data_IF_068542532432
#
_entry.id   IF_068542532432
#
_cell.length_a   1.000
_cell.length_b   1.000
_cell.length_c   1.000
_cell.angle_alpha   90.00
_cell.angle_beta   90.00
_cell.angle_gamma   90.00
#
_symmetry.space_group_name_H-M   'P 1'
#
loop_
_entity.id
_entity.type
_entity.pdbx_description
1 polymer ?
#
# COMPACT_ATOMS: atom_id res chain seq x y z
N UNK A 1 17.38 -13.32 3.51
CA UNK A 1 16.75 -12.34 3.43
C UNK A 1 15.06 -12.65 2.58
N UNK A 2 14.03 -12.89 2.96
CA UNK A 2 12.92 -13.41 2.25
C UNK A 2 12.68 -11.99 0.92
N UNK A 3 13.14 -10.76 1.73
CA UNK A 3 12.68 -10.27 0.82
C UNK A 3 13.63 -8.49 0.85
N UNK A 4 13.26 -7.44 0.05
CA UNK A 4 14.11 -6.17 0.25
C UNK A 4 13.63 -5.35 -0.03
N UNK A 5 13.59 -4.30 0.99
CA UNK A 5 12.97 -3.14 1.55
C UNK A 5 13.42 -1.63 0.86
N UNK A 6 12.57 -0.87 0.09
CA UNK A 6 12.54 0.26 -0.46
C UNK A 6 11.75 1.05 0.14
N UNK A 7 12.13 2.83 0.25
CA UNK A 7 11.18 3.97 0.50
C UNK A 7 11.13 4.33 -0.82
N UNK A 8 10.01 5.02 -0.79
CA UNK A 8 9.50 6.19 -1.86
C UNK A 8 8.74 7.28 -1.33
N UNK A 9 8.97 8.36 -1.49
CA UNK A 9 8.07 9.53 -1.29
C UNK A 9 6.77 9.23 -2.78
N UNK A 10 5.24 10.10 -1.96
CA UNK A 10 4.33 9.69 -2.70
C UNK A 10 3.44 10.67 -2.42
N UNK A 11 3.75 11.58 -3.45
CA UNK A 11 2.78 12.89 -3.54
C UNK A 11 1.63 12.77 -4.49
N UNK A 12 0.58 13.50 -3.77
CA UNK A 12 -0.93 13.34 -4.42
C UNK A 12 -1.06 15.00 -5.17
N UNK A 13 -0.96 15.38 -6.51
CA UNK A 13 -1.79 16.50 -7.01
C UNK A 13 -2.36 16.64 -7.68
N UNK A 14 -3.57 17.15 -6.77
CA UNK A 14 -5.13 17.87 -6.82
C UNK A 14 -5.38 18.57 -8.26
N UNK A 15 -6.41 18.15 -8.78
CA UNK A 15 -6.77 18.61 -9.94
C UNK A 15 -7.79 19.38 -9.23
N UNK A 16 -8.30 20.92 -10.45
CA UNK A 16 -9.47 21.63 -9.99
C UNK A 16 -11.00 20.65 -9.89
N UNK A 17 -10.88 19.46 -10.39
CA UNK A 17 -12.36 18.93 -10.92
C UNK A 17 -12.09 17.65 -9.99
N UNK A 18 -11.51 17.65 -8.72
CA UNK A 18 -11.34 16.75 -7.24
C UNK A 18 -11.19 15.35 -7.91
N UNK A 19 -10.38 15.38 -8.69
CA UNK A 19 -9.21 13.80 -9.41
C UNK A 19 -7.78 14.94 -9.10
N UNK A 20 -7.07 13.44 -8.95
CA UNK A 20 -5.70 13.33 -8.41
C UNK A 20 -4.41 12.69 -9.53
N UNK A 21 -3.41 13.30 -9.58
CA UNK A 21 -2.26 12.43 -9.97
C UNK A 21 -1.39 12.03 -8.69
N UNK A 22 -0.35 11.06 -9.38
CA UNK A 22 0.19 10.84 -8.10
C UNK A 22 1.85 10.98 -8.92
N UNK A 23 2.61 11.09 -8.12
CA UNK A 23 4.23 11.19 -8.54
C UNK A 23 4.97 10.69 -7.14
N UNK A 24 5.77 9.52 -7.54
CA UNK A 24 6.57 8.73 -6.92
C UNK A 24 8.33 8.90 -7.17
N UNK A 25 8.48 9.37 -5.83
CA UNK A 25 9.93 9.31 -5.90
C UNK A 25 10.87 8.70 -5.03
N UNK A 26 12.61 7.78 -4.89
CA UNK A 26 12.77 8.00 -6.58
C UNK A 26 12.32 7.55 -7.99
N UNK A 27 12.40 7.67 -8.73
CA UNK A 27 11.95 7.23 -10.35
C UNK A 27 12.74 5.71 -10.50
N UNK A 28 13.47 5.08 -9.88
CA UNK A 28 14.08 3.89 -9.72
C UNK A 28 13.77 3.03 -8.84
N UNK A 29 14.47 1.67 -8.62
CA UNK A 29 14.09 0.81 -7.36
C UNK A 29 13.52 -0.23 -8.03
N UNK A 30 13.74 -1.37 -7.35
CA UNK A 30 13.35 -2.91 -7.67
C UNK A 30 11.69 -2.75 -7.52
N UNK A 31 11.13 -2.16 -7.04
CA UNK A 31 9.67 -1.96 -6.30
C UNK A 31 9.07 -1.32 -7.53
N UNK A 32 9.57 -0.66 -8.44
CA UNK A 32 9.20 -0.24 -9.43
C UNK A 32 9.02 -0.99 -10.85
N UNK A 33 10.06 -1.90 -10.52
CA UNK A 33 9.68 -3.51 -11.86
C UNK A 33 8.74 -4.33 -11.18
N UNK A 34 8.29 -4.68 -12.97
CA UNK A 34 6.66 -5.59 -12.45
C UNK A 34 6.40 -6.76 -11.87
N UNK A 35 7.96 -7.71 -11.90
CA UNK A 35 8.30 -8.66 -11.46
C UNK A 35 8.23 -9.01 -10.16
N UNK A 36 8.24 -9.91 -9.17
CA UNK A 36 7.66 -9.60 -8.00
C UNK A 36 6.48 -9.80 -7.10
N UNK A 37 5.97 -9.84 -6.14
CA UNK A 37 4.84 -10.08 -5.39
C UNK A 37 5.61 -8.62 -4.27
N UNK A 38 4.71 -7.63 -3.86
CA UNK A 38 4.97 -6.76 -3.08
C UNK A 38 4.30 -6.59 -2.28
N UNK A 39 4.61 -6.11 -0.67
CA UNK A 39 3.92 -5.69 0.38
C UNK A 39 4.19 -3.62 0.32
N UNK A 40 3.16 -2.66 -0.16
CA UNK A 40 3.48 -1.64 0.12
C UNK A 40 2.62 -1.14 1.28
N UNK A 41 3.29 -0.14 2.49
CA UNK A 41 2.49 0.59 3.64
C UNK A 41 2.76 1.96 3.25
N UNK A 42 1.21 2.49 3.30
CA UNK A 42 1.37 4.10 2.55
C UNK A 42 1.01 4.83 4.44
N UNK A 43 2.22 5.85 4.66
CA UNK A 43 2.24 6.45 5.69
C UNK A 43 2.68 7.64 5.75
N UNK A 44 2.12 8.69 6.48
CA UNK A 44 2.18 10.42 6.42
C UNK A 44 2.79 10.16 8.01
N UNK A 45 3.91 10.98 8.07
CA UNK A 45 4.51 11.11 9.23
C UNK A 45 5.03 9.90 10.04
N UNK A 46 4.43 9.63 11.30
CA UNK A 46 4.12 8.42 12.25
C UNK A 46 2.56 7.38 11.84
N UNK A 47 1.97 8.15 11.26
CA UNK A 47 0.43 7.18 10.88
C UNK A 47 0.71 6.47 9.77
N UNK A 48 0.52 5.17 10.00
CA UNK A 48 0.13 3.60 8.89
C UNK A 48 -1.77 3.94 8.28
N UNK A 49 -1.41 4.44 7.35
CA UNK A 49 -2.81 4.67 6.78
C UNK A 49 -3.39 3.60 5.93
N UNK A 50 -2.36 3.12 4.56
CA UNK A 50 -3.07 1.58 4.24
C UNK A 50 -2.00 0.60 4.35
N UNK A 51 -2.53 -0.54 3.94
CA UNK A 51 -1.39 -1.44 3.71
C UNK A 51 -2.05 -2.43 2.32
N UNK A 52 -1.19 -2.99 1.45
CA UNK A 52 -1.72 -3.42 0.60
C UNK A 52 -0.71 -4.58 0.28
N UNK A 53 -1.21 -5.19 -0.91
CA UNK A 53 -0.18 -5.98 -1.80
C UNK A 53 -0.49 -5.69 -3.54
N UNK A 54 0.55 -6.46 -4.15
CA UNK A 54 0.43 -6.13 -5.21
C UNK A 54 1.85 -7.14 -6.15
N UNK A 55 1.17 -7.63 -7.63
CA UNK A 55 2.35 -8.64 -8.25
C UNK A 55 2.84 -7.60 -9.33
N UNK A 56 2.20 -6.47 -9.72
CA UNK A 56 2.98 -5.16 -10.01
C UNK A 56 3.78 -4.61 -9.62
N UNK A 57 4.60 -3.49 -10.73
CA UNK A 57 5.32 -2.61 -9.95
C UNK A 57 4.35 -1.20 -9.31
N UNK A 58 4.84 -0.91 -8.13
CA UNK A 58 4.33 -0.13 -7.41
C UNK A 58 3.82 1.16 -8.00
N UNK A 59 4.28 1.47 -9.34
CA UNK A 59 3.67 2.65 -10.35
C UNK A 59 2.62 2.59 -10.72
N UNK A 60 2.49 1.22 -11.35
CA UNK A 60 1.15 0.52 -11.84
C UNK A 60 0.38 -0.13 -11.03
N UNK A 61 0.85 -0.17 -9.88
CA UNK A 61 -0.54 -0.97 -8.50
C UNK A 61 -1.19 0.66 -8.71
N UNK A 62 -0.14 1.66 -8.35
CA UNK A 62 -0.74 3.20 -7.94
C UNK A 62 -1.88 3.58 -8.75
N UNK A 63 -1.04 4.07 -10.22
CA UNK A 63 -1.76 3.95 -11.36
C UNK A 63 -3.40 4.06 -11.53
N UNK A 64 -3.21 2.49 -11.26
CA UNK A 64 -4.35 1.79 -11.76
C UNK A 64 -5.45 2.08 -10.61
N UNK A 65 -5.24 2.56 -9.32
CA UNK A 65 -6.10 2.97 -8.29
C UNK A 65 -6.84 4.20 -8.37
N UNK A 66 -5.27 5.47 -9.14
CA UNK A 66 -5.46 6.38 -9.18
C UNK A 66 -6.35 6.75 -10.45
N UNK A 67 -6.53 5.92 -11.48
CA UNK A 67 -7.32 5.86 -12.41
C UNK A 67 -8.55 5.61 -12.27
N UNK A 68 -9.26 4.45 -11.62
CA UNK A 68 -10.32 4.13 -11.00
C UNK A 68 -10.88 5.08 -10.17
N UNK A 69 -10.08 5.78 -9.30
CA UNK A 69 -10.51 7.16 -8.77
C UNK A 69 -10.80 8.24 -9.61
N UNK A 70 -10.28 8.39 -10.09
CA UNK A 70 -10.55 9.63 -10.98
C UNK A 70 -11.84 9.48 -11.81
N UNK A 71 -11.94 8.36 -12.35
CA UNK A 71 -12.90 7.42 -12.98
C UNK A 71 -14.17 7.77 -12.20
N UNK A 72 -14.28 7.13 -10.88
CA UNK A 72 -15.21 7.25 -10.05
C UNK A 72 -15.85 9.06 -9.76
N UNK A 73 -15.17 9.93 -9.49
CA UNK A 73 -15.06 10.94 -9.42
C UNK A 73 -15.81 11.65 -10.54
N UNK A 74 -15.16 11.46 -12.04
CA UNK A 74 -16.01 12.09 -13.09
C UNK A 74 -17.19 11.70 -13.49
N UNK A 75 -17.45 10.38 -12.94
CA UNK A 75 -18.92 9.80 -13.47
C UNK A 75 -19.65 9.36 -12.18
N UNK A 76 -19.67 9.22 -11.11
CA UNK A 76 -20.21 8.89 -10.13
C UNK A 76 -20.69 7.37 -9.82
N UNK A 77 -19.81 6.46 -10.62
CA UNK A 77 -20.04 5.42 -10.75
C UNK A 77 -18.46 4.20 -10.80
N UNK A 78 -18.59 3.30 -10.42
CA UNK A 78 -17.59 2.73 -9.84
C UNK A 78 -17.21 1.48 -11.57
N UNK A 79 -16.06 2.05 -11.81
CA UNK A 79 -15.64 0.95 -13.20
C UNK A 79 -15.04 -0.98 -12.58
N UNK A 80 -16.13 -1.66 -12.93
CA UNK A 80 -16.15 -3.05 -12.17
C UNK A 80 -15.93 -3.09 -10.67
N UNK A 81 -17.14 -2.33 -10.47
CA UNK A 81 -17.15 -1.99 -8.70
C UNK A 81 -16.00 -1.51 -7.86
N UNK A 82 -14.63 -1.52 -8.74
CA UNK A 82 -13.22 -0.55 -8.13
C UNK A 82 -13.65 0.95 -7.96
N UNK A 83 -13.49 1.56 -6.69
CA UNK A 83 -13.57 3.13 -6.88
C UNK A 83 -12.33 3.76 -6.89
N UNK A 84 -10.53 3.04 -6.67
CA UNK A 84 -9.70 3.23 -6.36
C UNK A 84 -9.25 3.52 -4.54
N UNK A 85 -8.47 3.95 -4.45
CA UNK A 85 -8.15 4.25 -3.28
C UNK A 85 -8.48 5.64 -2.29
N UNK A 86 -9.04 5.21 -1.42
CA UNK A 86 -9.65 6.05 -0.71
C UNK A 86 -8.75 6.96 0.23
N UNK A 87 -7.31 6.96 0.64
CA UNK A 87 -6.34 7.65 0.86
C UNK A 87 -5.78 8.72 -0.38
N UNK A 88 -6.37 8.69 -1.84
CA UNK A 88 -6.50 9.97 -2.72
C UNK A 88 -7.49 10.76 -2.76
N UNK A 89 -8.35 10.14 -2.00
CA UNK A 89 -10.00 11.59 -1.95
C UNK A 89 -9.51 12.68 -1.04
N UNK A 90 -9.06 13.69 -1.79
CA UNK A 90 -8.94 15.33 -1.06
C UNK A 90 -10.01 15.54 0.09
N UNK A 91 -10.99 15.26 0.06
CA UNK A 91 -11.89 15.31 1.12
C UNK A 91 -11.48 14.38 2.09
N UNK A 92 -11.64 13.23 2.04
CA UNK A 92 -11.09 12.35 3.03
C UNK A 92 -9.49 12.50 3.70
N UNK A 93 -8.82 12.24 2.87
CA UNK A 93 -7.39 12.58 3.37
C UNK A 93 -7.03 14.22 2.64
N UNK A 94 -6.66 15.00 3.67
CA UNK A 94 -5.76 16.22 3.41
C UNK A 94 -4.12 16.09 3.17
N UNK A 95 -3.91 14.65 3.60
CA UNK A 95 -2.32 14.56 3.44
C UNK A 95 -1.68 14.11 1.99
N UNK A 96 -0.67 15.28 1.45
CA UNK A 96 -0.84 15.54 0.05
C UNK A 96 0.74 14.77 -0.24
N UNK A 97 1.56 14.76 0.88
CA UNK A 97 3.07 13.98 0.65
C UNK A 97 2.90 13.39 1.63
N UNK A 98 2.79 11.88 1.10
CA UNK A 98 3.17 10.76 1.65
C UNK A 98 4.36 10.38 1.20
N UNK A 99 4.61 9.28 2.19
CA UNK A 99 5.77 8.33 2.09
C UNK A 99 5.16 6.22 2.06
N UNK A 100 6.01 5.86 1.11
CA UNK A 100 5.64 4.18 0.81
C UNK A 100 6.69 4.05 0.92
N UNK A 101 6.73 2.64 2.01
CA UNK A 101 7.58 2.00 2.10
C UNK A 101 7.01 0.52 1.59
N UNK A 102 8.25 -0.31 0.98
CA UNK A 102 7.82 -1.90 0.16
C UNK A 102 8.97 -2.69 0.28
N UNK A 103 8.38 -4.01 1.05
CA UNK A 103 8.54 -5.50 1.11
C UNK A 103 8.83 -5.82 -0.75
N UNK A 104 9.90 -6.14 -0.75
CA UNK A 104 9.72 -6.70 -1.97
C UNK A 104 10.29 -8.14 -2.13
N UNK A 105 9.16 -9.12 -2.17
CA UNK A 105 9.89 -10.61 -1.67
C UNK A 105 10.58 -11.05 -2.62
N UNK A 106 11.29 -12.09 -2.46
CA UNK A 106 11.59 -13.28 -3.27
C UNK A 106 10.83 -13.99 -4.40
N UNK A 107 11.69 -14.02 -5.53
CA UNK A 107 10.84 -14.95 -6.72
C UNK A 107 10.05 -16.31 -6.34
N UNK A 108 10.13 -17.09 -4.97
CA UNK A 108 9.70 -18.11 -4.59
C UNK A 108 8.56 -17.70 -3.96
N UNK A 109 8.20 -16.75 -3.36
CA UNK A 109 6.98 -16.10 -3.28
C UNK A 109 5.65 -15.50 -4.56
N UNK A 110 6.35 -15.38 -5.68
CA UNK A 110 5.74 -14.68 -6.40
C UNK A 110 4.04 -15.59 -6.85
N UNK A 111 4.19 -16.64 -6.82
CA UNK A 111 2.71 -17.43 -6.83
C UNK A 111 1.75 -17.25 -5.57
N UNK A 112 2.44 -17.17 -4.51
CA UNK A 112 2.42 -16.98 -2.68
C UNK A 112 1.05 -16.23 -2.45
N UNK A 113 0.27 -15.94 -3.45
CA UNK A 113 -0.91 -14.63 -3.17
C UNK A 113 -1.54 -14.54 -1.80
N UNK A 114 -2.02 -15.92 -1.43
CA UNK A 114 -2.45 -15.56 0.48
C UNK A 114 -1.44 -15.38 1.49
N UNK A 115 -0.16 -16.20 1.21
CA UNK A 115 0.98 -15.88 2.18
C UNK A 115 1.05 -14.48 2.29
N UNK A 116 1.15 -13.75 1.31
CA UNK A 116 1.57 -12.48 1.04
C UNK A 116 0.32 -11.49 1.60
N UNK A 117 -1.09 -12.18 1.79
CA UNK A 117 -2.09 -10.82 2.27
C UNK A 117 -2.00 -11.97 3.34
N UNK A 118 -2.30 -12.97 4.20
CA UNK A 118 -2.00 -13.43 5.75
C UNK A 118 -1.03 -12.57 5.99
N UNK A 119 0.55 -11.71 5.60
CA UNK A 119 1.40 -10.75 6.31
C UNK A 119 0.66 -9.63 6.03
N UNK A 120 -0.22 -8.95 5.05
CA UNK A 120 -0.73 -7.73 5.23
C UNK A 120 -2.03 -8.18 6.32
N UNK A 121 -2.51 -8.89 6.45
CA UNK A 121 -3.23 -9.21 7.93
C UNK A 121 -2.73 -8.57 8.84
N UNK A 122 -1.47 -9.52 9.38
CA UNK A 122 -0.65 -9.56 10.54
C UNK A 122 -0.26 -8.23 10.77
N UNK A 123 0.23 -7.60 9.83
CA UNK A 123 0.59 -6.15 10.00
C UNK A 123 -0.37 -5.01 10.31
N UNK A 124 -1.38 -5.19 9.63
CA UNK A 124 -2.85 -4.35 9.83
C UNK A 124 -3.01 -4.72 11.07
N UNK A 125 -3.30 -6.06 11.91
CA UNK A 125 -3.18 -6.02 13.15
C UNK A 125 -2.65 -6.04 14.47
N UNK A 126 -1.20 -5.84 13.87
CA UNK A 126 -0.08 -5.62 14.63
C UNK A 126 -0.09 -3.52 14.60
N UNK A 127 -0.76 -3.26 13.64
CA UNK A 127 -0.84 -1.25 13.70
C UNK A 127 -2.12 -1.80 14.91
N UNK A 128 -3.00 -2.14 14.72
CA UNK A 128 -4.29 -2.31 15.60
C UNK A 128 -3.52 -2.08 17.03
N UNK A 129 -2.95 -3.43 17.65
CA UNK A 129 -2.29 -4.01 18.68
C UNK A 129 -1.14 -2.84 19.49
N UNK A 130 -0.67 -2.46 18.64
CA UNK A 130 0.40 -1.12 19.02
C UNK A 130 -0.02 0.39 19.16
N UNK A 131 -0.93 0.83 18.31
CA UNK A 131 -1.15 2.19 18.10
C UNK A 131 -2.42 2.45 18.52
N UNK A 132 -3.57 1.21 18.70
CA UNK A 132 -4.99 1.52 19.10
C UNK A 132 -5.71 1.88 18.15
N UNK A 133 -5.67 1.74 16.75
CA UNK A 133 -6.27 2.31 15.56
C UNK A 133 -5.82 1.08 14.55
N UNK A 134 -7.16 1.22 13.17
CA UNK A 134 -6.79 0.50 12.18
C UNK A 134 -6.20 1.61 10.80
N UNK A 135 -5.38 1.49 9.93
CA UNK A 135 -5.16 2.01 9.01
C UNK A 135 -6.30 2.96 8.42
N UNK A 136 -6.45 4.19 8.74
CA UNK A 136 -7.41 4.86 8.11
C UNK A 136 -8.20 5.10 7.04
N UNK A 137 -7.71 4.43 5.89
CA UNK A 137 -8.34 4.12 5.00
C UNK A 137 -8.12 2.42 4.02
N UNK A 138 -8.01 1.64 4.83
CA UNK A 138 -8.20 0.17 4.84
C UNK A 138 -9.77 0.17 4.22
N UNK A 139 -9.90 -0.24 3.07
CA UNK A 139 -10.85 -1.00 2.91
C UNK A 139 -11.66 -2.68 3.34
N UNK A 140 -10.42 -3.43 3.17
CA UNK A 140 -10.30 -5.14 3.23
C UNK A 140 -9.18 -5.48 3.85
N UNK A 141 -9.17 -6.84 4.48
CA UNK A 141 -7.82 -6.97 5.23
C UNK A 141 -8.30 -8.79 5.05
N UNK A 142 -7.50 -9.76 4.66
CA UNK A 142 -7.81 -10.72 4.28
C UNK A 142 -6.59 -11.61 5.55
N UNK A 143 -7.61 -12.55 6.69
CA UNK A 143 -6.94 -13.00 7.71
C UNK A 143 -6.92 -14.59 7.21
N UNK A 144 -5.87 -14.89 7.16
CA UNK A 144 -5.31 -16.64 7.53
C UNK A 144 -4.00 -17.04 7.94
N UNK A 145 -4.20 -18.15 8.63
CA UNK A 145 -3.77 -18.69 8.81
C UNK A 145 -2.39 -19.76 8.75
N UNK A 146 -1.50 -18.42 7.95
CA UNK A 146 -0.31 -19.17 7.07
C UNK A 146 0.95 -19.25 8.36
N UNK A 147 1.38 -20.69 8.62
CA UNK A 147 2.70 -20.75 9.31
C UNK A 147 3.95 -19.72 8.71
N UNK A 148 4.10 -19.05 9.67
CA UNK A 148 5.74 -17.88 9.26
C UNK A 148 5.07 -16.32 8.68
N UNK A 149 3.77 -16.75 8.32
CA UNK A 149 3.71 -14.99 7.69
C UNK A 149 3.26 -14.05 9.29
N UNK A 150 3.30 -14.30 10.02
CA UNK A 150 3.03 -13.78 11.57
C UNK A 150 4.47 -13.13 11.71
N UNK A 151 5.65 -14.15 11.81
CA UNK A 151 6.65 -13.90 11.82
C UNK A 151 7.70 -12.64 11.21
N UNK A 152 7.30 -13.00 9.40
CA UNK A 152 7.66 -11.92 8.72
C UNK A 152 6.82 -10.63 8.86
N UNK A 153 5.86 -10.68 9.52
CA UNK A 153 4.57 -9.03 10.02
C UNK A 153 5.29 -8.41 10.86
N UNK A 154 5.82 -9.01 11.86
CA UNK A 154 6.58 -8.58 13.34
C UNK A 154 7.68 -7.87 12.64
N UNK A 155 8.66 -8.99 11.66
CA UNK A 155 9.99 -8.39 11.40
C UNK A 155 9.67 -7.18 10.55
N UNK A 156 8.58 -7.32 9.34
CA UNK A 156 8.38 -6.22 8.56
C UNK A 156 7.79 -5.13 9.59
N UNK A 157 6.48 -4.51 10.16
CA UNK A 157 6.96 -3.83 10.93
C UNK A 157 7.85 -3.24 11.81
N UNK A 158 8.91 -4.14 12.62
CA UNK A 158 10.02 -3.74 13.46
C UNK A 158 10.74 -2.79 12.28
N UNK A 159 10.52 -3.39 11.02
CA UNK A 159 11.45 -1.91 9.96
C UNK A 159 10.70 -0.88 9.76
N UNK A 160 9.80 -0.37 9.65
CA UNK A 160 9.15 0.05 9.63
C UNK A 160 8.90 1.30 10.66
N UNK A 161 8.67 0.92 12.14
CA UNK A 161 8.77 1.04 13.08
C UNK A 161 10.31 1.95 13.58
N UNK A 162 11.12 1.26 12.92
CA UNK A 162 12.90 2.00 13.08
C UNK A 162 13.33 3.40 12.16
N UNK A 163 12.09 3.06 10.82
CA UNK A 163 12.46 3.68 9.43
C UNK A 163 11.43 4.92 9.98
N UNK A 164 11.21 5.22 11.23
CA UNK A 164 10.01 6.33 11.71
C UNK A 164 11.10 7.01 12.48
#
# INVERSE_FOLDING_TARGET
MEYIFEKYDLNLLDCDNDSCKIQLSPQNGNALSKERRKLYIIHHENEILYVGEANTSIKTRFQRGCTSFNYYIKNGEARKGYKGYKWLNKIDNTYRNLSVSVAIFDHKYDNERNFIEAIEGELVYLVRKNYGYWPKFQNEIHFSNCEGAKEIGEEIFSIILNLK
#
